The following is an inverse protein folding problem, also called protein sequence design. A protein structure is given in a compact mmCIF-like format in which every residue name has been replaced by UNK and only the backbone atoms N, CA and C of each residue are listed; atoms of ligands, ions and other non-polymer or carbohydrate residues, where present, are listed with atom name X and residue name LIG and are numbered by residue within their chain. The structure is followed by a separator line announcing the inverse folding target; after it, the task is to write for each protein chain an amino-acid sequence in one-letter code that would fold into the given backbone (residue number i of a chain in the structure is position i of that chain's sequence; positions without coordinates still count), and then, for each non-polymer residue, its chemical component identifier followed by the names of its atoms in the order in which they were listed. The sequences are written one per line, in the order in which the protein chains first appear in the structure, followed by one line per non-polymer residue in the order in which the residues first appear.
data_IF_264399815629
#
_entry.id   IF_264399815629
#
_cell.length_a   1.000
_cell.length_b   1.000
_cell.length_c   1.000
_cell.angle_alpha   90.00
_cell.angle_beta   90.00
_cell.angle_gamma   90.00
#
_symmetry.space_group_name_H-M   'P 1'
#
loop_
_entity.id
_entity.type
_entity.pdbx_description
1 polymer ?
#
# COMPACT_ATOMS: atom_id res chain seq x y z
N UNK A 1 -10.42 -9.99 11.41
CA UNK A 1 -10.75 -10.67 12.16
C UNK A 1 -12.48 -11.03 12.69
N UNK A 2 -12.45 -12.32 13.14
CA UNK A 2 -14.15 -12.78 12.94
C UNK A 2 -13.97 -13.75 12.21
N UNK A 3 -15.45 -14.50 12.42
CA UNK A 3 -15.39 -15.88 11.29
C UNK A 3 -15.80 -15.14 10.03
N UNK A 4 -16.24 -14.28 9.94
CA UNK A 4 -16.70 -13.72 8.54
C UNK A 4 -15.63 -12.81 7.65
N UNK A 5 -14.42 -12.54 8.27
CA UNK A 5 -13.39 -11.60 7.71
C UNK A 5 -12.34 -12.62 7.27
N UNK A 6 -12.26 -14.14 7.15
CA UNK A 6 -11.16 -14.65 6.55
C UNK A 6 -9.94 -14.38 7.27
N UNK A 7 -8.58 -14.94 6.77
CA UNK A 7 -7.79 -14.82 6.91
C UNK A 7 -6.66 -13.64 6.99
N UNK A 8 -6.98 -12.04 7.41
CA UNK A 8 -6.46 -11.22 7.37
C UNK A 8 -6.14 -10.42 8.20
N UNK A 9 -5.20 -9.51 8.70
CA UNK A 9 -4.56 -8.68 9.42
C UNK A 9 -5.56 -7.62 9.32
N UNK A 10 -6.17 -6.60 10.45
CA UNK A 10 -7.52 -5.50 10.40
C UNK A 10 -6.57 -4.39 10.83
N UNK A 11 -5.03 -4.57 10.96
CA UNK A 11 -3.89 -3.65 10.81
C UNK A 11 -2.44 -4.00 10.28
N UNK A 12 -1.76 -3.32 10.17
CA UNK A 12 0.04 -3.40 9.79
C UNK A 12 0.18 -2.26 10.16
N UNK A 13 1.75 -2.89 10.62
CA UNK A 13 3.41 -1.99 10.76
C UNK A 13 4.37 -2.40 9.83
N UNK A 14 4.56 -1.79 9.30
CA UNK A 14 5.91 -2.20 8.44
C UNK A 14 6.90 -0.71 8.62
N UNK A 15 8.20 -1.20 8.60
CA UNK A 15 9.17 -0.12 7.76
C UNK A 15 9.92 -0.77 6.83
N UNK A 16 9.95 -0.27 5.71
CA UNK A 16 10.70 0.25 4.74
C UNK A 16 11.92 1.18 4.49
N UNK A 17 13.06 -0.39 4.59
CA UNK A 17 14.43 0.34 4.70
C UNK A 17 14.84 0.45 3.22
N UNK A 18 15.31 1.98 2.95
CA UNK A 18 15.79 2.11 1.31
C UNK A 18 17.73 2.04 1.47
N UNK A 19 18.12 1.51 0.40
CA UNK A 19 19.71 1.24 0.15
C UNK A 19 20.28 2.35 0.53
N UNK A 20 20.00 3.77 0.57
CA UNK A 20 20.62 4.79 0.92
C UNK A 20 20.27 5.38 2.69
N UNK A 21 19.24 4.62 3.49
CA UNK A 21 19.16 4.82 4.91
C UNK A 21 18.04 5.51 5.17
N UNK A 22 16.84 5.71 3.95
CA UNK A 22 15.82 6.24 4.14
C UNK A 22 15.18 5.41 4.42
N UNK A 23 13.73 5.77 5.73
CA UNK A 23 13.41 4.97 6.63
C UNK A 23 11.85 5.23 6.03
N UNK A 24 10.76 4.60 5.65
CA UNK A 24 9.18 4.55 5.61
C UNK A 24 8.95 3.72 6.40
N UNK A 25 7.83 4.39 8.16
CA UNK A 25 7.19 3.74 8.78
C UNK A 25 5.43 3.64 7.98
N UNK A 26 5.39 2.61 7.71
CA UNK A 26 3.59 2.87 7.22
C UNK A 26 3.12 2.07 8.08
N UNK A 27 1.89 2.81 8.09
CA UNK A 27 1.01 2.27 9.41
C UNK A 27 -0.61 1.96 8.15
N UNK A 28 -1.46 1.00 8.90
CA UNK A 28 -2.75 1.20 8.31
C UNK A 28 -3.31 0.41 9.71
N UNK A 29 -5.08 0.40 9.32
CA UNK A 29 -5.57 -0.06 10.07
C UNK A 29 -7.54 0.25 10.03
N UNK A 30 -7.82 -0.74 9.69
CA UNK A 30 -9.34 -0.66 9.41
C UNK A 30 -10.26 -1.10 10.25
N UNK A 31 -10.66 -0.54 11.28
CA UNK A 31 -11.23 -1.30 12.54
C UNK A 31 -12.41 -0.55 12.96
N UNK A 32 -13.53 -0.73 13.01
CA UNK A 32 -14.51 0.32 13.28
C UNK A 32 -14.31 0.88 14.17
N UNK A 33 -15.26 2.21 14.56
CA UNK A 33 -14.85 3.35 15.59
C UNK A 33 -13.48 3.96 15.85
N UNK A 34 -12.54 3.17 14.53
CA UNK A 34 -11.11 4.30 15.18
C UNK A 34 -11.19 5.60 14.82
N UNK A 35 -10.06 6.33 15.20
CA UNK A 35 -9.84 7.58 14.12
C UNK A 35 -8.96 7.17 12.83
N UNK A 36 -9.89 8.16 11.77
CA UNK A 36 -9.49 7.98 10.33
C UNK A 36 -8.34 8.84 10.14
N UNK A 37 -7.05 8.62 9.50
CA UNK A 37 -6.37 9.70 8.98
C UNK A 37 -5.56 8.65 7.81
N UNK A 38 -5.77 9.74 6.72
CA UNK A 38 -5.19 9.03 5.74
C UNK A 38 -3.97 9.79 5.18
N UNK A 39 -2.61 9.81 5.10
CA UNK A 39 -1.97 11.09 4.78
C UNK A 39 -0.92 10.62 5.29
N UNK A 40 0.60 11.29 4.21
CA UNK A 40 1.78 10.76 4.35
C UNK A 40 2.73 11.97 4.78
N UNK A 41 3.63 11.50 5.70
CA UNK A 41 4.23 12.77 6.46
C UNK A 41 6.46 12.86 6.15
N UNK A 42 6.18 13.57 5.38
CA UNK A 42 7.84 13.53 5.07
C UNK A 42 8.91 14.30 6.14
N UNK A 43 10.05 13.62 6.57
CA UNK A 43 10.47 14.63 7.35
C UNK A 43 12.01 14.43 6.98
N UNK A 44 12.21 15.70 6.28
CA UNK A 44 13.69 16.21 6.31
C UNK A 44 14.78 16.91 6.79
N UNK A 45 15.95 16.53 6.77
CA UNK A 45 16.95 17.69 7.69
C UNK A 45 16.59 19.48 7.31
N UNK A 46 15.50 19.68 6.09
CA UNK A 46 15.29 21.45 6.43
C UNK A 46 13.84 21.72 7.04
N UNK A 47 12.80 20.55 6.96
CA UNK A 47 11.69 20.75 7.77
C UNK A 47 10.32 19.19 7.07
N UNK A 48 9.70 19.27 6.93
CA UNK A 48 8.33 18.65 7.08
C UNK A 48 7.76 18.62 5.52
N UNK A 49 7.12 18.16 4.90
CA UNK A 49 5.82 17.74 4.35
C UNK A 49 4.52 17.08 4.92
N UNK A 50 3.77 17.56 4.47
CA UNK A 50 2.49 16.57 5.12
C UNK A 50 1.83 16.86 3.82
N UNK A 51 1.07 15.70 3.14
CA UNK A 51 0.21 15.84 2.27
C UNK A 51 -0.76 14.26 2.34
N UNK A 52 -2.34 14.48 2.11
CA UNK A 52 -3.42 14.09 2.43
C UNK A 52 -4.17 13.44 1.46
N UNK A 53 -5.34 12.80 0.98
CA UNK A 53 -5.89 12.17 0.11
C UNK A 53 -7.09 13.35 -0.21
N UNK A 54 -7.10 14.38 0.32
CA UNK A 54 -8.15 16.00 -0.05
C UNK A 54 -7.16 16.52 -0.74
N UNK A 55 -6.55 16.32 -1.18
CA UNK A 55 -4.94 17.34 -2.07
C UNK A 55 -4.83 18.60 -1.43
N UNK A 56 -4.63 18.65 0.00
CA UNK A 56 -4.12 19.50 0.98
C UNK A 56 -2.72 19.08 0.87
N UNK A 57 -1.56 19.85 1.04
CA UNK A 57 0.06 19.77 1.33
C UNK A 57 0.42 21.17 1.95
N UNK A 58 0.93 20.75 3.06
CA UNK A 58 1.78 21.89 3.89
C UNK A 58 3.35 21.56 3.93
N UNK A 59 4.36 22.56 3.61
CA UNK A 59 5.69 22.27 4.22
C UNK A 59 6.00 23.29 4.83
N UNK A 60 6.51 22.78 6.08
CA UNK A 60 7.55 23.57 7.35
C UNK A 60 8.76 23.46 7.31
N UNK A 61 9.26 25.02 7.45
CA UNK A 61 10.32 24.57 7.76
C UNK A 61 10.97 24.16 9.36
N UNK A 62 12.57 24.37 9.19
CA UNK A 62 13.37 24.00 10.66
C UNK A 62 12.44 24.60 11.52
N UNK A 63 11.93 25.83 11.74
CA UNK A 63 11.26 26.30 12.78
C UNK A 63 9.95 26.23 12.93
N UNK A 64 9.36 25.24 12.14
CA UNK A 64 7.86 25.10 11.86
C UNK A 64 7.06 26.03 11.39
N UNK A 65 7.53 26.91 10.53
CA UNK A 65 6.83 27.70 10.36
C UNK A 65 6.62 27.21 8.80
N UNK A 66 4.88 27.74 8.30
CA UNK A 66 4.57 27.27 7.17
C UNK A 66 5.68 27.95 6.12
N UNK A 67 5.96 27.30 4.80
CA UNK A 67 6.52 28.09 3.81
C UNK A 67 5.68 27.79 2.70
N UNK A 68 4.70 26.79 2.40
CA UNK A 68 3.82 26.69 1.65
C UNK A 68 2.51 25.68 2.01
N UNK A 69 1.70 26.09 1.54
CA UNK A 69 0.15 25.57 1.75
C UNK A 69 -0.67 25.53 0.75
N UNK A 70 -0.81 23.99 0.39
CA UNK A 70 -2.12 23.89 -0.47
C UNK A 70 -3.32 23.60 -0.15
N UNK A 71 -4.08 24.13 -0.28
CA UNK A 71 -5.67 23.77 0.28
C UNK A 71 -6.95 22.42 -0.82
N UNK A 72 -6.16 22.68 -2.10
CA UNK A 72 -6.65 21.80 -2.85
C UNK A 72 -8.36 22.68 -3.32
N UNK A 73 -8.33 23.36 -2.87
CA UNK A 73 -9.75 24.53 -3.25
C UNK A 73 -9.93 24.42 -4.66
N UNK A 74 -9.38 24.38 -5.25
CA UNK A 74 -9.47 24.35 -7.09
C UNK A 74 -8.87 23.66 -8.03
N UNK A 75 -8.49 22.38 -7.32
CA UNK A 75 -8.14 21.59 -8.00
C UNK A 75 -8.92 20.58 -8.82
N UNK A 76 -8.51 20.21 -9.93
CA UNK A 76 -9.46 19.78 -10.78
C UNK A 76 -9.47 18.29 -10.02
N UNK A 77 -10.52 17.13 -10.66
CA UNK A 77 -10.34 15.79 -9.87
C UNK A 77 -8.97 15.11 -10.45
N UNK A 78 -8.48 14.53 -9.67
CA UNK A 78 -7.72 13.96 -10.48
C UNK A 78 -7.39 12.76 -10.49
N UNK A 79 -8.84 12.06 -10.57
CA UNK A 79 -9.18 10.91 -11.09
C UNK A 79 -9.89 10.95 -13.12
N UNK A 80 -10.19 12.23 -12.74
CA UNK A 80 -10.81 13.26 -14.30
C UNK A 80 -9.51 13.40 -15.21
N UNK A 81 -8.29 14.56 -14.22
CA UNK A 81 -7.04 14.28 -14.99
C UNK A 81 -6.41 13.84 -15.34
N UNK A 82 -6.35 11.90 -14.83
CA UNK A 82 -5.83 11.23 -15.60
C UNK A 82 -6.30 10.98 -16.47
N UNK A 83 -7.32 10.46 -16.71
CA UNK A 83 -8.36 10.21 -17.80
C UNK A 83 -7.97 11.52 -18.99
N UNK A 84 -8.14 12.71 -18.54
CA UNK A 84 -7.64 13.58 -19.73
C UNK A 84 -6.57 13.46 -20.58
N UNK A 85 -5.48 13.45 -19.34
CA UNK A 85 -4.15 13.33 -20.00
C UNK A 85 -3.91 12.02 -20.72
N UNK A 86 -4.84 11.06 -20.43
CA UNK A 86 -4.20 9.75 -21.60
C UNK A 86 -4.97 9.93 -22.77
N UNK A 87 -6.05 10.25 -22.53
CA UNK A 87 -6.74 10.24 -24.00
C UNK A 87 -6.54 11.59 -24.75
N UNK A 88 -5.49 13.00 -24.40
CA UNK A 88 -4.88 13.55 -24.74
C UNK A 88 -3.92 12.69 -25.87
N UNK A 89 -3.09 12.30 -24.29
CA UNK A 89 -1.98 11.41 -25.33
C UNK A 89 -2.34 10.15 -26.07
N UNK A 90 -2.97 9.40 -26.24
CA UNK A 90 -3.64 8.73 -27.33
C UNK A 90 -3.99 9.73 -28.25
N UNK A 91 -4.79 10.59 -28.67
CA UNK A 91 -5.11 11.77 -29.42
C UNK A 91 -4.07 12.19 -30.61
N UNK A 92 -3.06 12.35 -29.45
CA UNK A 92 -1.53 12.88 -30.02
C UNK A 92 -0.68 11.73 -30.63
N UNK A 93 -1.09 10.55 -30.47
CA UNK A 93 0.23 9.55 -30.43
C UNK A 93 1.66 9.25 -29.89
N UNK A 94 0.93 10.00 -28.59
CA UNK A 94 2.09 9.97 -27.50
C UNK A 94 2.34 8.96 -26.59
N UNK A 95 2.92 8.05 -26.81
CA UNK A 95 3.20 6.86 -26.00
C UNK A 95 3.76 6.80 -24.34
N UNK A 96 4.11 8.05 -24.24
CA UNK A 96 5.10 8.09 -23.12
C UNK A 96 4.45 8.24 -21.35
N UNK A 97 3.27 7.83 -21.54
CA UNK A 97 2.57 7.77 -20.41
C UNK A 97 2.30 6.56 -20.32
N UNK A 98 3.60 5.60 -19.70
CA UNK A 98 3.82 3.93 -19.47
C UNK A 98 4.56 3.81 -18.10
N UNK A 99 3.07 3.75 -17.42
CA UNK A 99 3.97 3.20 -15.67
C UNK A 99 3.60 1.86 -15.03
N UNK A 100 3.84 1.32 -16.56
CA UNK A 100 3.83 -0.84 -16.15
C UNK A 100 4.49 -1.05 -15.07
N UNK A 101 6.07 -0.51 -15.12
CA UNK A 101 6.64 -1.00 -14.47
C UNK A 101 6.75 -0.50 -13.08
N UNK A 102 6.54 1.15 -12.77
CA UNK A 102 6.02 1.45 -11.23
C UNK A 102 5.17 1.50 -10.99
N UNK A 103 4.26 0.92 -11.95
CA UNK A 103 2.59 0.25 -11.09
C UNK A 103 2.85 -1.17 -10.48
N UNK A 104 3.96 -1.68 -10.98
CA UNK A 104 4.45 -3.42 -10.79
C UNK A 104 5.23 -3.50 -9.30
N UNK A 105 6.49 -2.14 -9.49
CA UNK A 105 7.03 -2.12 -8.45
C UNK A 105 5.93 -1.42 -7.17
N UNK A 106 5.17 -0.58 -6.98
CA UNK A 106 4.59 -0.15 -6.20
C UNK A 106 3.74 -1.35 -5.83
N UNK A 107 2.92 -1.90 -6.61
CA UNK A 107 2.61 -2.93 -6.28
C UNK A 107 3.09 -4.40 -5.19
N UNK A 108 4.32 -4.61 -5.71
CA UNK A 108 5.33 -5.58 -5.15
C UNK A 108 5.63 -4.76 -3.55
N UNK A 109 5.41 -3.44 -3.44
CA UNK A 109 6.14 -2.90 -2.03
C UNK A 109 4.95 -3.10 -1.63
N UNK A 110 3.66 -3.23 -1.77
CA UNK A 110 2.93 -3.55 -0.86
C UNK A 110 2.72 -5.02 -0.24
N UNK A 111 2.87 -5.55 -1.56
CA UNK A 111 3.06 -7.23 -1.31
C UNK A 111 4.08 -7.49 -0.27
N UNK A 112 5.15 -6.80 -0.22
CA UNK A 112 6.37 -7.08 0.52
C UNK A 112 6.09 -6.81 2.25
N UNK A 113 5.16 -5.30 2.56
CA UNK A 113 4.72 -5.10 3.56
C UNK A 113 3.54 -6.07 4.14
N UNK A 114 2.36 -7.00 3.38
CA UNK A 114 2.29 -8.29 4.45
C UNK A 114 3.11 -8.98 4.47
N UNK A 115 3.35 -9.18 3.28
CA UNK A 115 4.69 -10.67 3.60
C UNK A 115 5.71 -10.66 4.97
N UNK A 116 6.18 -9.34 5.22
CA UNK A 116 6.78 -9.00 6.34
C UNK A 116 5.92 -9.06 7.65
N UNK A 117 4.27 -8.46 7.42
CA UNK A 117 3.19 -8.41 8.81
C UNK A 117 3.04 -9.93 9.11
N UNK A 118 2.87 -10.87 8.21
CA UNK A 118 2.36 -12.35 8.21
C UNK A 118 3.44 -13.18 8.41
N UNK A 119 4.65 -12.95 8.25
CA UNK A 119 5.73 -14.09 8.86
C UNK A 119 6.47 -13.15 10.31
N UNK A 120 6.34 -12.09 10.34
CA UNK A 120 6.86 -11.56 11.37
C UNK A 120 8.48 -11.86 10.80
N UNK A 121 9.42 -11.18 9.57
CA UNK A 121 10.45 -11.25 9.53
C UNK A 121 11.13 -10.22 8.22
N UNK A 122 11.98 -9.95 8.42
CA UNK A 122 12.80 -9.00 7.27
C UNK A 122 13.08 -9.78 5.67
N UNK A 123 12.45 -8.81 4.75
CA UNK A 123 12.16 -9.34 3.50
C UNK A 123 12.79 -8.47 2.71
N UNK A 124 14.00 -9.12 2.24
CA UNK A 124 14.28 -8.63 0.91
C UNK A 124 14.27 -8.46 -0.46
N UNK A 125 13.86 -7.72 -1.05
CA UNK A 125 13.42 -6.93 -2.10
C UNK A 125 14.00 -8.15 -3.47
N UNK A 126 14.98 -8.08 -3.76
CA UNK A 126 15.96 -8.64 -4.76
C UNK A 126 15.40 -10.29 -4.41
N UNK A 127 15.14 -10.72 -3.02
CA UNK A 127 14.60 -12.30 -2.73
C UNK A 127 13.28 -12.62 -2.99
N UNK A 128 12.72 -11.72 -2.74
CA UNK A 128 11.09 -11.40 -3.15
C UNK A 128 10.64 -11.26 -4.47
N UNK A 129 11.29 -10.61 -5.40
CA UNK A 129 11.15 -10.41 -6.93
C UNK A 129 11.77 -12.00 -7.82
N UNK A 130 12.82 -12.58 -6.95
CA UNK A 130 12.84 -14.05 -7.36
C UNK A 130 12.36 -15.02 -7.04
N UNK A 131 10.73 -14.94 -6.42
CA UNK A 131 10.21 -15.94 -5.53
C UNK A 131 9.25 -16.42 -6.50
N UNK A 132 9.11 -17.98 -6.87
CA UNK A 132 8.27 -18.32 -7.37
C UNK A 132 7.21 -18.66 -6.23
N UNK A 133 6.51 -17.64 -6.06
CA UNK A 133 4.87 -17.59 -4.96
C UNK A 133 3.68 -16.93 -5.51
N UNK A 134 3.08 -17.72 -5.81
CA UNK A 134 1.37 -17.31 -6.08
C UNK A 134 0.59 -17.41 -4.97
N UNK A 135 -0.19 -16.41 -4.54
CA UNK A 135 -1.75 -16.64 -3.99
C UNK A 135 -3.02 -16.67 -4.41
N UNK A 136 -2.59 -16.63 -6.33
CA UNK A 136 -3.71 -16.86 -7.02
C UNK A 136 -4.12 -18.33 -6.72
N UNK A 137 -5.68 -18.87 -6.31
CA UNK A 137 -6.06 -19.94 -7.07
C UNK A 137 -5.98 -20.66 -7.69
N UNK A 138 -6.10 -21.83 -8.28
CA UNK A 138 -6.19 -22.39 -9.73
C UNK A 138 -7.58 -22.78 -9.06
N UNK A 139 -8.69 -21.88 -9.53
CA UNK A 139 -10.12 -22.20 -9.63
C UNK A 139 -10.30 -21.72 -10.68
N UNK A 140 -11.32 -22.85 -11.61
CA UNK A 140 -11.88 -22.51 -12.98
C UNK A 140 -13.30 -22.40 -12.71
N UNK A 141 -14.23 -22.60 -11.78
CA UNK A 141 -15.41 -22.00 -11.62
C UNK A 141 -16.04 -21.66 -9.73
N UNK A 142 -16.99 -21.07 -10.29
CA UNK A 142 -17.59 -20.19 -8.92
C UNK A 142 -17.70 -21.80 -7.72
N UNK A 143 -18.18 -23.05 -8.27
CA UNK A 143 -18.35 -24.27 -7.34
C UNK A 143 -16.83 -24.79 -6.65
N UNK A 144 -15.91 -24.37 -7.35
CA UNK A 144 -14.74 -24.93 -7.18
C UNK A 144 -14.15 -24.71 -5.35
N UNK A 145 -13.43 -25.61 -4.62
CA UNK A 145 -13.58 -25.45 -3.33
C UNK A 145 -12.53 -24.42 -3.19
N UNK A 146 -12.70 -23.17 -2.52
CA UNK A 146 -11.58 -22.57 -1.76
C UNK A 146 -10.49 -23.28 -1.65
N UNK A 147 -9.63 -22.66 -1.53
CA UNK A 147 -7.49 -22.94 -0.97
C UNK A 147 -7.78 -23.02 0.41
N UNK A 148 -8.61 -22.63 1.57
CA UNK A 148 -8.69 -22.00 2.45
C UNK A 148 -10.03 -21.92 3.11
N UNK A 149 -10.30 -23.44 3.73
CA UNK A 149 -11.82 -23.11 4.73
C UNK A 149 -11.38 -23.03 5.77
N UNK A 150 -12.81 -22.39 6.25
CA UNK A 150 -12.95 -22.42 7.59
C UNK A 150 -13.10 -23.54 8.61
N UNK A 151 -12.25 -23.69 9.92
CA UNK A 151 -12.53 -25.05 10.83
C UNK A 151 -13.86 -25.34 11.13
N UNK A 152 -14.07 -26.12 11.83
CA UNK A 152 -15.21 -26.28 12.08
C UNK A 152 -16.76 -25.76 13.12
N UNK A 153 -15.64 -24.53 13.62
CA UNK A 153 -16.16 -23.94 14.06
C UNK A 153 -16.29 -22.50 13.28
N UNK A 154 -16.20 -22.28 12.31
CA UNK A 154 -16.09 -20.94 11.33
C UNK A 154 -15.65 -20.24 11.61
N UNK A 155 -14.06 -20.52 12.13
CA UNK A 155 -13.11 -19.87 12.22
C UNK A 155 -11.85 -20.00 10.88
N UNK A 156 -11.09 -19.19 10.23
CA UNK A 156 -10.38 -18.83 9.27
C UNK A 156 -8.89 -19.25 9.94
N UNK A 157 -7.86 -19.67 9.98
CA UNK A 157 -6.35 -19.81 9.83
C UNK A 157 -6.13 -18.22 10.03
N UNK A 158 -5.43 -17.92 10.74
CA UNK A 158 -4.50 -16.35 11.00
C UNK A 158 -3.29 -16.22 11.26
N UNK A 159 -2.55 -15.60 10.22
CA UNK A 159 -1.02 -15.63 10.52
C UNK A 159 -0.71 -15.29 11.35
N UNK A 160 0.62 -16.23 11.91
CA UNK A 160 0.98 -16.00 12.89
C UNK A 160 2.40 -15.64 12.89
N UNK A 161 2.73 -14.27 12.88
CA UNK A 161 4.74 -14.08 12.98
C UNK A 161 5.51 -14.72 13.62
N UNK A 162 6.43 -14.90 13.09
CA UNK A 162 7.65 -16.22 13.57
C UNK A 162 7.41 -17.33 13.17
N UNK A 163 6.25 -17.66 12.95
CA UNK A 163 5.68 -19.25 12.65
C UNK A 163 4.99 -18.97 10.85
N UNK A 164 4.54 -18.74 10.78
CA UNK A 164 4.12 -18.10 9.24
C UNK A 164 4.63 -18.39 8.33
N UNK A 165 5.02 -19.14 7.29
CA UNK A 165 5.77 -18.54 5.90
C UNK A 165 5.09 -18.01 5.12
N UNK A 166 6.02 -17.15 4.32
CA UNK A 166 5.72 -16.67 2.84
C UNK A 166 5.71 -17.51 1.99
N UNK A 167 6.43 -18.99 2.01
CA UNK A 167 7.18 -19.22 1.01
C UNK A 167 6.22 -20.45 0.46
#
# INVERSE_FOLDING_TARGET
KGKDHGQIFDHHFVEFTYPEGQVISSQCRHQKGCMNRVEEVFQGTRGSLTVNSSNYGVIKNKRKKVVYNHNGENDINPYQQEHNELFAAIKAGDYKLDDTAKGAEATMTAILGRMATYSGKVIQWDEAMEMDHSLVPELHSFNDTAPVLPNQKGDYPIPIPGITTYR
#
